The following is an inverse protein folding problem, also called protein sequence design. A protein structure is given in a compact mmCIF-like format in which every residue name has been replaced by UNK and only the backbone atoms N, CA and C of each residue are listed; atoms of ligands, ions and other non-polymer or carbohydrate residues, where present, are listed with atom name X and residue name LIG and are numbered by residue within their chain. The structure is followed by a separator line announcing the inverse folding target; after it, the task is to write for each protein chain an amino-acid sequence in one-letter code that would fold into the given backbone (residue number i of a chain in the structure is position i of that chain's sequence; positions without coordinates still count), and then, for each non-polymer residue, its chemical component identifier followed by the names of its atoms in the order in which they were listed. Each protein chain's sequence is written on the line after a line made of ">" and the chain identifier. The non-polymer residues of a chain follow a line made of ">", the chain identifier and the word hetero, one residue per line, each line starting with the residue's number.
data_IF_768912315983
#
_entry.id   IF_768912315983
#
_cell.length_a   1.000
_cell.length_b   1.000
_cell.length_c   1.000
_cell.angle_alpha   90.00
_cell.angle_beta   90.00
_cell.angle_gamma   90.00
#
_symmetry.space_group_name_H-M   'P 1'
#
loop_
_entity.id
_entity.type
_entity.pdbx_description
1 polymer ?
#
# COMPACT_ATOMS: atom_id res chain seq x y z
N UNK A 1 2.03 -1.71 -15.28
CA UNK A 1 1.83 -0.99 -14.23
C UNK A 1 1.14 -0.06 -14.32
N UNK A 2 -0.04 0.49 -14.00
CA UNK A 2 -0.80 1.81 -13.72
C UNK A 2 -1.41 1.98 -12.43
N UNK A 3 -0.92 3.24 -12.30
CA UNK A 3 -1.76 4.17 -11.19
C UNK A 3 -2.67 4.74 -11.18
N UNK A 4 -3.34 4.53 -10.14
CA UNK A 4 -4.67 5.32 -10.32
C UNK A 4 -3.88 6.52 -8.97
N UNK A 5 -5.15 7.39 -9.14
CA UNK A 5 -5.11 8.65 -7.55
C UNK A 5 -6.55 8.20 -7.31
N UNK A 6 -7.15 8.25 -6.16
CA UNK A 6 -8.37 7.98 -5.55
C UNK A 6 -8.73 9.08 -4.08
N UNK A 7 -9.82 9.33 -3.97
CA UNK A 7 -10.14 9.98 -2.34
C UNK A 7 -11.52 8.86 -2.42
N UNK A 8 -10.88 8.37 -0.57
CA UNK A 8 -11.74 7.61 -0.28
C UNK A 8 -12.34 8.32 1.34
N UNK A 9 -13.40 7.55 1.66
CA UNK A 9 -14.20 8.13 3.08
C UNK A 9 -14.70 6.78 3.43
N UNK A 10 -15.82 7.45 4.87
CA UNK A 10 -16.68 6.23 5.05
C UNK A 10 -17.79 6.32 3.63
N UNK A 11 -18.08 5.14 2.88
CA UNK A 11 -18.70 4.47 2.26
C UNK A 11 -18.82 5.32 0.52
N UNK A 12 -17.58 5.95 0.26
CA UNK A 12 -17.67 6.74 -0.99
C UNK A 12 -15.96 6.66 -0.90
N UNK A 13 -15.97 6.68 -2.75
CA UNK A 13 -15.12 6.58 -3.25
C UNK A 13 -14.58 7.15 -4.55
N UNK A 14 -14.18 8.17 -4.70
CA UNK A 14 -13.68 9.02 -5.42
C UNK A 14 -12.66 8.58 -7.03
N UNK A 15 -12.23 8.63 -8.34
CA UNK A 15 -11.38 8.43 -8.90
C UNK A 15 -11.05 9.41 -9.84
N UNK A 16 -9.92 10.01 -9.84
CA UNK A 16 -9.54 11.00 -10.46
C UNK A 16 -9.31 10.61 -12.30
N UNK A 17 -10.10 11.57 -12.88
CA UNK A 17 -10.31 11.39 -14.54
C UNK A 17 -9.21 12.43 -14.92
N UNK A 18 -9.09 12.11 -16.11
CA UNK A 18 -8.08 12.68 -17.31
C UNK A 18 -8.49 14.19 -17.17
N UNK A 19 -9.80 14.59 -17.37
CA UNK A 19 -9.90 15.62 -17.08
C UNK A 19 -10.33 17.09 -15.96
N UNK A 20 -9.35 15.97 -14.65
CA UNK A 20 -9.21 16.64 -13.70
C UNK A 20 -10.74 17.16 -12.79
N UNK A 21 -11.71 15.86 -12.93
CA UNK A 21 -12.53 15.47 -12.49
C UNK A 21 -12.60 14.60 -11.42
N UNK A 22 -13.94 13.87 -11.01
CA UNK A 22 -13.76 13.11 -10.14
C UNK A 22 -14.90 12.01 -10.29
N UNK A 23 -14.74 10.51 -10.17
CA UNK A 23 -15.57 9.54 -10.78
C UNK A 23 -16.21 8.67 -9.83
N UNK A 24 -17.16 8.70 -9.35
CA UNK A 24 -17.77 7.79 -7.98
C UNK A 24 -17.64 6.72 -8.16
N UNK A 25 -16.79 5.12 -7.84
CA UNK A 25 -16.38 4.31 -7.89
C UNK A 25 -16.87 3.19 -6.82
N UNK A 26 -17.82 3.70 -6.22
CA UNK A 26 -18.17 2.81 -4.90
C UNK A 26 -18.86 1.34 -5.89
N UNK A 27 -19.93 1.45 -6.66
CA UNK A 27 -20.03 0.50 -7.27
C UNK A 27 -19.84 -0.34 -8.66
N UNK A 28 -18.74 0.49 -8.75
CA UNK A 28 -17.60 0.14 -10.07
C UNK A 28 -16.11 0.43 -10.16
N UNK A 29 -14.92 -0.84 -9.68
CA UNK A 29 -13.62 -0.36 -9.21
C UNK A 29 -12.83 -0.50 -10.82
N UNK A 30 -13.59 -1.03 -11.85
CA UNK A 30 -12.77 -1.67 -12.89
C UNK A 30 -12.47 0.00 -13.33
N UNK A 31 -11.43 -0.34 -14.28
CA UNK A 31 -10.76 1.05 -15.26
C UNK A 31 -11.27 1.47 -16.00
N UNK A 32 -11.79 2.73 -16.35
CA UNK A 32 -12.56 3.38 -17.42
C UNK A 32 -11.98 4.07 -18.36
N UNK A 33 -12.23 4.18 -19.40
CA UNK A 33 -11.37 4.85 -20.80
C UNK A 33 -10.94 6.37 -20.37
N UNK A 34 -12.08 6.94 -19.77
CA UNK A 34 -11.48 8.43 -19.13
C UNK A 34 -10.93 8.74 -17.42
N UNK A 35 -10.32 7.48 -17.15
CA UNK A 35 -9.99 7.40 -15.89
C UNK A 35 -8.40 8.14 -15.64
N UNK A 36 -7.74 8.85 -14.94
CA UNK A 36 -6.68 9.43 -14.96
C UNK A 36 -5.56 7.67 -14.83
N UNK A 37 -4.95 7.66 -15.51
CA UNK A 37 -3.97 6.79 -15.30
C UNK A 37 -2.09 7.11 -15.41
N UNK A 38 -1.31 6.83 -14.20
CA UNK A 38 -0.15 7.08 -15.15
C UNK A 38 1.27 6.13 -14.61
N UNK A 39 2.41 5.76 -15.56
CA UNK A 39 3.30 5.06 -15.30
C UNK A 39 4.08 5.67 -13.82
N UNK A 40 4.35 6.64 -13.51
CA UNK A 40 4.65 8.00 -12.89
C UNK A 40 4.40 7.37 -11.34
N UNK A 41 4.89 6.92 -10.49
CA UNK A 41 4.55 6.90 -9.13
C UNK A 41 4.61 8.33 -8.84
N UNK A 42 5.68 9.48 -9.05
CA UNK A 42 5.50 10.67 -8.76
C UNK A 42 4.93 11.46 -9.29
N UNK A 43 3.78 11.20 -9.95
CA UNK A 43 2.52 12.09 -10.35
C UNK A 43 1.61 11.43 -9.43
N UNK A 44 1.83 10.33 -8.77
CA UNK A 44 0.17 10.41 -7.92
C UNK A 44 0.39 11.07 -6.35
N UNK A 45 2.10 11.09 -6.05
CA UNK A 45 2.42 11.87 -4.93
C UNK A 45 2.14 12.96 -4.84
N UNK A 46 3.00 13.94 -6.21
CA UNK A 46 2.97 15.55 -6.29
C UNK A 46 1.31 15.95 -6.17
N UNK A 47 0.58 14.86 -6.70
CA UNK A 47 -1.14 15.28 -7.02
C UNK A 47 -1.62 15.13 -5.21
N UNK A 48 -1.28 14.33 -4.60
CA UNK A 48 -2.08 13.81 -3.22
C UNK A 48 -1.68 14.71 -2.24
N UNK A 49 -1.20 16.02 -2.00
CA UNK A 49 -0.43 17.22 -1.74
C UNK A 49 -1.47 18.72 -2.03
N UNK A 50 -2.25 18.63 -3.18
CA UNK A 50 -2.96 19.93 -3.60
C UNK A 50 -4.18 20.41 -2.80
N UNK A 51 -4.88 19.92 -2.00
CA UNK A 51 -6.53 20.18 -1.60
C UNK A 51 -6.74 19.68 -0.53
N UNK A 52 -7.41 21.29 0.71
CA UNK A 52 -7.59 20.62 1.75
C UNK A 52 -9.08 20.59 1.77
N UNK A 53 -9.78 20.60 0.58
CA UNK A 53 -11.28 20.52 0.78
C UNK A 53 -11.82 20.48 -0.70
N UNK A 54 -12.96 19.61 -0.88
CA UNK A 54 -13.09 19.64 -2.31
C UNK A 54 -15.12 19.48 -2.39
N UNK A 55 -15.15 20.19 -3.33
CA UNK A 55 -17.34 19.62 -3.77
C UNK A 55 -17.38 18.79 -4.43
N UNK A 56 -17.88 17.49 -4.14
CA UNK A 56 -18.16 16.57 -4.75
C UNK A 56 -19.49 16.45 -4.76
N UNK A 57 -20.61 15.99 -5.54
CA UNK A 57 -21.84 15.87 -5.16
C UNK A 57 -22.45 16.37 -5.12
N UNK A 58 -22.34 17.61 -4.57
CA UNK A 58 -22.85 19.13 -3.49
C UNK A 58 -22.60 19.09 -2.29
N UNK A 59 -21.80 17.82 -1.89
CA UNK A 59 -21.21 17.71 -0.64
C UNK A 59 -19.45 18.46 -0.41
N UNK A 60 -19.28 19.20 0.52
CA UNK A 60 -18.14 19.69 0.64
C UNK A 60 -17.20 18.55 1.24
N UNK A 61 -15.90 18.22 1.36
CA UNK A 61 -15.23 17.21 1.80
C UNK A 61 -14.05 18.00 2.09
N UNK A 62 -13.69 17.96 4.06
CA UNK A 62 -12.06 17.98 4.29
C UNK A 62 -11.04 16.97 3.85
N UNK A 63 -10.12 17.09 3.46
CA UNK A 63 -9.42 16.16 2.93
C UNK A 63 -7.87 16.06 3.35
N UNK A 64 -7.51 15.37 4.36
CA UNK A 64 -6.14 14.77 5.08
C UNK A 64 -5.66 13.55 5.34
N UNK A 65 -4.67 13.66 4.41
CA UNK A 65 -3.38 12.67 4.00
C UNK A 65 -3.04 11.62 4.83
N UNK A 66 -3.25 12.07 6.44
CA UNK A 66 -2.55 11.99 7.28
C UNK A 66 -3.34 10.95 8.52
N UNK A 67 -4.85 10.83 7.99
CA UNK A 67 -5.69 10.49 8.64
C UNK A 67 -6.93 9.64 8.07
N UNK A 68 -7.18 8.21 8.79
CA UNK A 68 -8.30 7.71 8.67
C UNK A 68 -9.64 8.53 8.76
N UNK A 69 -10.23 8.77 7.83
CA UNK A 69 -11.64 9.19 7.79
C UNK A 69 -12.51 9.17 8.98
N UNK A 70 -12.90 9.79 10.01
CA UNK A 70 -13.61 9.82 11.15
C UNK A 70 -15.10 10.15 11.44
N UNK A 71 -15.39 10.57 9.86
CA UNK A 71 -16.55 10.82 9.56
C UNK A 71 -16.86 10.97 8.11
N UNK A 72 -18.27 11.00 7.71
CA UNK A 72 -18.90 11.63 6.44
C UNK A 72 -18.34 12.35 5.63
N UNK A 73 -17.67 13.37 6.18
CA UNK A 73 -17.35 14.49 5.15
C UNK A 73 -15.52 14.71 4.90
N UNK A 74 -15.25 13.62 5.69
CA UNK A 74 -14.17 13.56 5.41
C UNK A 74 -13.33 12.49 4.15
N UNK A 75 -12.08 12.57 3.12
CA UNK A 75 -11.93 11.91 2.01
C UNK A 75 -10.33 11.59 2.66
N UNK A 76 -9.69 11.25 2.13
CA UNK A 76 -8.04 10.94 1.90
C UNK A 76 -7.95 10.19 0.55
N UNK A 77 -6.50 10.87 0.50
CA UNK A 77 -6.16 10.44 -0.59
C UNK A 77 -5.52 8.92 -0.35
N UNK A 78 -6.15 7.68 -1.31
CA UNK A 78 -5.09 6.42 -1.66
C UNK A 78 -4.35 6.34 -3.23
N UNK A 79 -3.90 5.43 -3.61
CA UNK A 79 -3.93 5.05 -4.68
C UNK A 79 -3.83 3.26 -5.02
N UNK A 80 -4.25 3.06 -6.50
CA UNK A 80 -4.47 1.68 -7.08
C UNK A 80 -3.41 1.51 -7.87
N UNK A 81 -2.98 0.15 -7.91
CA UNK A 81 -2.09 -0.50 -9.10
C UNK A 81 -3.00 -1.43 -9.90
N UNK A 82 -2.81 -1.08 -11.19
CA UNK A 82 -3.33 -2.49 -12.28
C UNK A 82 -2.05 -3.20 -13.06
N UNK A 83 -2.22 -4.34 -13.49
CA UNK A 83 -1.45 -5.39 -14.04
C UNK A 83 -1.74 -6.42 -14.77
N UNK A 84 -1.16 -6.20 -16.15
CA UNK A 84 -1.25 -7.22 -16.83
C UNK A 84 -0.52 -8.66 -16.41
N UNK A 85 0.69 -8.30 -16.03
CA UNK A 85 1.16 -9.56 -15.03
C UNK A 85 1.31 -9.57 -13.81
N UNK A 86 1.34 -11.45 -13.98
CA UNK A 86 1.38 -11.39 -12.16
C UNK A 86 2.87 -10.99 -11.52
N UNK A 87 2.94 -10.43 -10.69
CA UNK A 87 4.05 -10.15 -9.84
C UNK A 87 4.59 -11.18 -9.54
N UNK A 88 5.75 -11.13 -9.26
CA UNK A 88 6.50 -12.43 -8.46
C UNK A 88 6.29 -11.82 -6.82
N UNK A 89 6.28 -13.17 -6.14
CA UNK A 89 5.88 -13.57 -5.09
C UNK A 89 6.87 -13.31 -3.84
N UNK A 90 6.36 -12.20 -2.65
CA UNK A 90 7.54 -12.00 -1.91
C UNK A 90 7.97 -13.75 -1.08
N UNK A 91 8.93 -13.26 -0.51
CA UNK A 91 9.81 -14.87 -0.28
C UNK A 91 10.68 -14.43 1.22
N UNK A 92 10.03 -15.86 1.92
CA UNK A 92 11.42 -15.67 3.10
C UNK A 92 12.76 -15.49 3.18
N UNK A 93 13.51 -16.04 2.14
CA UNK A 93 14.80 -15.57 1.55
C UNK A 93 15.16 -13.95 1.51
N UNK A 94 14.45 -13.54 1.08
CA UNK A 94 14.10 -12.16 0.68
C UNK A 94 13.94 -11.37 1.56
N UNK A 95 12.70 -11.29 2.75
CA UNK A 95 12.38 -10.86 3.68
C UNK A 95 13.71 -10.98 4.85
N UNK A 96 14.40 -12.09 4.53
CA UNK A 96 15.23 -12.50 5.70
C UNK A 96 16.47 -11.98 5.35
N UNK A 97 16.98 -11.60 4.26
CA UNK A 97 18.12 -10.78 3.66
C UNK A 97 17.62 -9.45 3.78
N UNK A 98 16.22 -8.68 3.47
CA UNK A 98 16.57 -7.55 3.74
C UNK A 98 16.60 -6.83 5.11
N UNK A 99 15.96 -7.33 5.94
CA UNK A 99 16.07 -7.74 7.44
C UNK A 99 17.63 -7.61 8.24
N UNK A 100 18.24 -8.89 7.74
CA UNK A 100 19.33 -9.02 7.78
C UNK A 100 20.81 -7.92 7.63
N UNK A 101 20.43 -7.06 6.61
CA UNK A 101 20.95 -6.14 6.16
C UNK A 101 20.70 -4.59 6.50
N UNK A 102 19.51 -4.70 7.79
CA UNK A 102 19.32 -3.14 8.29
C UNK A 102 19.99 -2.82 8.74
N UNK A 103 20.01 -1.60 9.16
CA UNK A 103 20.78 -0.57 10.02
C UNK A 103 20.16 -0.75 10.75
N UNK A 104 20.42 -1.21 12.10
CA UNK A 104 19.65 -0.88 13.75
C UNK A 104 20.13 0.20 14.44
N UNK A 105 20.95 0.86 14.05
CA UNK A 105 21.68 2.34 14.65
C UNK A 105 20.62 3.74 14.46
N UNK A 106 19.51 3.35 13.01
CA UNK A 106 18.62 4.08 12.30
C UNK A 106 17.26 3.72 12.56
N UNK A 107 16.45 4.73 12.51
CA UNK A 107 14.70 3.70 12.58
C UNK A 107 14.51 3.41 11.44
N UNK A 108 13.57 2.64 10.85
CA UNK A 108 13.72 1.61 9.28
C UNK A 108 12.35 1.49 9.82
N UNK A 109 11.95 1.75 8.19
CA UNK A 109 10.63 1.48 8.12
C UNK A 109 10.10 0.09 7.12
N UNK A 110 10.25 -1.13 7.43
CA UNK A 110 9.69 -2.24 6.21
C UNK A 110 8.47 -2.40 5.46
N UNK A 111 8.66 -2.35 4.26
CA UNK A 111 7.97 -2.02 3.02
C UNK A 111 7.56 -3.54 2.58
N UNK A 112 6.72 -3.70 1.55
CA UNK A 112 6.49 -4.84 0.58
C UNK A 112 6.23 -3.70 -0.66
N UNK A 113 6.88 -3.49 -1.76
CA UNK A 113 6.58 -2.93 -2.75
C UNK A 113 5.43 -3.76 -4.01
N UNK A 114 5.24 -2.96 -4.61
CA UNK A 114 4.38 -3.63 -5.88
C UNK A 114 4.98 -4.49 -6.57
N UNK A 115 6.00 -4.82 -6.77
CA UNK A 115 7.06 -5.63 -7.09
C UNK A 115 7.00 -6.81 -6.32
N UNK A 116 6.67 -6.96 -5.32
CA UNK A 116 6.65 -7.91 -4.23
C UNK A 116 7.84 -8.30 -4.28
N UNK A 117 8.76 -7.30 -3.30
CA UNK A 117 10.14 -6.74 -3.06
C UNK A 117 9.78 -6.23 -1.66
N UNK A 118 10.51 -7.31 -0.92
CA UNK A 118 11.05 -6.24 0.57
C UNK A 118 11.67 -5.11 0.53
N UNK A 119 11.64 -3.93 1.15
CA UNK A 119 12.94 -2.66 1.31
C UNK A 119 12.29 -2.25 2.67
N UNK A 120 13.53 -1.80 3.68
CA UNK A 120 13.61 -1.09 4.43
C UNK A 120 14.05 0.59 4.03
N UNK A 121 13.41 1.37 4.62
CA UNK A 121 13.29 2.32 4.17
C UNK A 121 13.57 3.55 5.66
N UNK A 122 15.04 4.11 5.44
CA UNK A 122 15.55 5.20 6.90
C UNK A 122 14.58 6.29 7.05
N UNK A 123 14.46 6.36 8.59
CA UNK A 123 13.33 7.24 9.21
C UNK A 123 14.06 7.96 9.68
N UNK A 124 14.90 9.46 9.31
CA UNK A 124 14.62 10.44 8.29
C UNK A 124 15.28 9.94 6.84
N UNK A 125 15.33 9.93 5.83
CA UNK A 125 14.00 11.07 5.26
C UNK A 125 12.77 10.42 4.59
N UNK A 126 12.51 9.41 4.58
CA UNK A 126 11.30 8.36 4.89
C UNK A 126 10.32 9.25 5.13
N UNK A 127 9.09 9.61 4.70
CA UNK A 127 7.87 10.37 5.11
C UNK A 127 6.92 9.05 4.76
N UNK A 128 6.11 8.64 5.48
CA UNK A 128 4.93 7.45 5.72
C UNK A 128 3.88 8.13 5.36
N UNK A 129 3.71 9.34 5.53
CA UNK A 129 2.77 10.09 5.58
C UNK A 129 2.30 10.35 4.01
N UNK A 130 3.14 9.91 2.30
CA UNK A 130 3.38 10.40 1.46
C UNK A 130 2.36 8.80 1.00
N UNK A 131 1.72 9.64 0.26
CA UNK A 131 0.57 8.24 -0.65
C UNK A 131 1.55 7.93 -1.78
N UNK A 132 2.53 7.00 -1.55
CA UNK A 132 3.66 6.53 -2.14
C UNK A 132 2.99 4.94 -3.20
N UNK A 133 2.40 5.10 -4.40
CA UNK A 133 1.29 4.29 -5.06
C UNK A 133 2.56 2.82 -5.15
N UNK A 134 3.77 2.99 -4.74
CA UNK A 134 4.60 2.10 -5.06
C UNK A 134 5.04 1.30 -4.01
N UNK A 135 3.88 1.44 -2.61
CA UNK A 135 3.98 1.03 -1.48
C UNK A 135 3.26 0.06 -1.22
N UNK A 136 2.66 -1.32 -1.02
CA UNK A 136 1.35 -2.11 -0.76
C UNK A 136 1.36 -2.20 0.93
N UNK A 137 2.03 -2.48 1.50
CA UNK A 137 2.28 -2.57 3.03
C UNK A 137 3.54 -2.38 3.47
N UNK A 138 3.18 -1.06 4.58
CA UNK A 138 4.14 -0.54 5.37
C UNK A 138 3.81 -0.94 6.99
N UNK A 139 5.23 -1.91 7.46
CA UNK A 139 4.70 -2.34 8.83
C UNK A 139 5.25 -0.93 9.91
N UNK A 140 4.47 -1.25 11.08
CA UNK A 140 5.30 -0.74 11.89
C UNK A 140 6.91 0.18 11.62
N UNK A 141 7.23 0.52 12.65
CA UNK A 141 8.35 1.74 11.92
C UNK A 141 9.30 0.73 13.06
N UNK A 142 10.50 0.12 12.80
CA UNK A 142 11.56 -0.55 13.68
C UNK A 142 12.51 0.70 14.09
N UNK A 143 12.47 0.98 15.46
CA UNK A 143 12.71 2.08 16.18
C UNK A 143 14.42 1.42 16.26
N UNK A 144 15.41 3.09 16.51
CA UNK A 144 16.99 2.78 16.22
C UNK A 144 16.98 2.09 17.69
N UNK A 145 18.07 0.81 17.84
CA UNK A 145 18.33 -0.13 18.68
C UNK A 145 17.64 -1.19 19.81
N UNK A 146 16.08 -0.95 18.60
CA UNK A 146 15.38 -2.21 19.05
C UNK A 146 15.33 -3.25 18.53
N UNK A 147 16.59 -3.82 18.17
CA UNK A 147 16.83 -5.09 17.35
C UNK A 147 15.79 -6.16 16.34
N UNK A 148 14.90 -4.89 15.98
CA UNK A 148 14.09 -5.90 15.29
C UNK A 148 14.42 -6.08 13.70
N UNK A 149 15.76 -5.16 13.05
CA UNK A 149 16.90 -5.39 12.09
C UNK A 149 18.25 -5.68 12.37
N UNK A 150 18.95 -5.91 11.37
CA UNK A 150 20.24 -6.61 11.72
C UNK A 150 20.48 -8.48 11.79
N UNK A 151 21.68 -8.96 12.00
CA UNK A 151 22.09 -9.77 11.71
C UNK A 151 21.12 -10.61 12.58
N UNK A 152 20.57 -10.38 13.85
CA UNK A 152 20.50 -11.30 14.68
C UNK A 152 18.99 -11.39 14.16
N UNK A 153 18.43 -10.67 14.11
CA UNK A 153 17.01 -10.34 13.67
C UNK A 153 16.55 -11.28 12.73
N UNK A 154 17.57 -11.48 11.58
CA UNK A 154 17.09 -12.10 10.46
C UNK A 154 17.63 -13.63 10.62
N UNK A 155 18.38 -13.89 11.80
CA UNK A 155 18.14 -15.32 12.10
C UNK A 155 16.48 -16.02 13.25
N UNK A 156 16.21 -15.17 13.83
CA UNK A 156 15.17 -15.07 14.09
C UNK A 156 13.53 -15.75 13.11
N UNK A 157 13.66 -16.91 12.81
CA UNK A 157 13.28 -17.48 11.87
C UNK A 157 11.52 -17.46 12.27
N UNK A 158 11.35 -17.39 13.49
CA UNK A 158 10.05 -17.50 13.60
C UNK A 158 9.34 -15.74 13.50
N UNK A 159 10.29 -14.93 13.68
CA UNK A 159 9.88 -13.33 13.69
C UNK A 159 9.50 -12.97 12.17
N UNK A 160 10.84 -13.48 11.22
CA UNK A 160 10.47 -13.74 10.03
C UNK A 160 9.61 -14.55 9.05
N UNK A 161 9.09 -15.99 9.92
CA UNK A 161 7.36 -16.44 9.31
C UNK A 161 6.22 -15.76 9.50
N UNK A 162 6.36 -14.30 10.89
CA UNK A 162 5.62 -13.92 11.26
C UNK A 162 4.90 -12.78 10.88
N UNK A 163 6.49 -12.32 10.32
CA UNK A 163 6.11 -10.79 9.17
C UNK A 163 6.20 -11.04 8.10
N UNK A 164 6.48 -12.29 6.89
CA UNK A 164 6.24 -12.58 5.87
C UNK A 164 4.26 -13.53 6.02
N UNK A 165 4.00 -13.65 6.66
CA UNK A 165 3.10 -14.25 6.41
C UNK A 165 1.85 -13.08 6.74
N UNK A 166 2.06 -11.97 7.46
CA UNK A 166 1.35 -11.11 7.65
C UNK A 166 1.61 -10.14 6.37
N UNK A 167 2.68 -9.87 5.83
CA UNK A 167 3.00 -9.01 4.32
C UNK A 167 1.89 -10.23 2.96
N UNK A 168 2.03 -10.93 3.25
CA UNK A 168 1.64 -12.06 2.43
C UNK A 168 -0.10 -12.13 2.06
N UNK A 169 -0.95 -11.91 3.32
CA UNK A 169 -2.42 -12.07 3.15
C UNK A 169 -2.27 -10.23 2.92
N UNK A 170 -1.64 -9.12 3.49
CA UNK A 170 -1.89 -7.89 2.56
C UNK A 170 -1.34 -7.93 0.86
N UNK A 171 -0.41 -8.92 0.50
CA UNK A 171 -0.40 -8.86 -0.96
C UNK A 171 -1.69 -9.48 -1.25
N UNK A 172 -2.42 -10.15 -0.81
CA UNK A 172 -3.51 -10.83 -1.53
C UNK A 172 -4.40 -9.76 -1.63
N UNK A 173 -4.78 -9.05 -0.61
CA UNK A 173 -5.54 -7.98 -0.86
C UNK A 173 -5.48 -7.03 -1.50
N UNK A 174 -4.08 -6.25 -1.98
CA UNK A 174 -3.31 -5.77 -2.85
C UNK A 174 -3.88 -6.14 -4.52
N UNK A 175 -3.41 -7.49 -4.56
CA UNK A 175 -4.11 -7.86 -5.56
C UNK A 175 -5.20 -8.55 -6.12
N UNK A 176 -6.13 -8.52 -5.27
CA UNK A 176 -7.36 -8.71 -5.36
C UNK A 176 -8.30 -7.38 -5.46
N UNK A 177 -7.77 -6.09 -4.94
CA UNK A 177 -8.57 -4.81 -4.78
C UNK A 177 -7.31 -3.51 -5.32
N UNK A 178 -6.31 -3.85 -5.54
CA UNK A 178 -5.65 -2.90 -6.20
C UNK A 178 -5.31 -2.29 -5.05
N UNK A 179 -5.20 -2.06 -3.99
CA UNK A 179 -4.64 -1.28 -3.05
C UNK A 179 -3.62 -1.00 -2.33
N UNK A 180 -2.97 0.13 -2.33
CA UNK A 180 -1.58 0.50 -1.49
C UNK A 180 -2.00 1.15 -0.25
N UNK A 181 -0.90 1.16 -0.01
CA UNK A 181 -0.26 2.04 1.47
C UNK A 181 -0.97 1.30 2.27
N UNK A 182 -1.57 0.01 2.61
CA UNK A 182 -1.95 -0.42 3.75
C UNK A 182 -0.77 -0.66 4.84
N UNK A 183 -1.37 -0.39 6.12
CA UNK A 183 -0.52 -0.35 7.24
C UNK A 183 -1.09 -1.83 8.05
N UNK A 184 -0.04 -2.11 8.67
CA UNK A 184 -0.09 -3.59 9.43
C UNK A 184 0.75 -3.38 10.38
N UNK A 185 0.37 -3.37 11.98
CA UNK A 185 0.96 -3.70 13.17
C UNK A 185 0.07 -5.09 13.79
N UNK A 186 -0.40 -5.91 13.09
CA UNK A 186 -1.27 -7.43 13.62
C UNK A 186 -1.20 -8.22 12.63
N UNK A 187 -1.00 -9.71 13.77
CA UNK A 187 -0.82 -10.81 12.97
C UNK A 187 -1.97 -11.63 12.27
N UNK A 188 -1.21 -11.68 10.80
CA UNK A 188 -2.23 -12.84 10.20
C UNK A 188 -3.13 -13.62 11.35
N UNK A 189 -3.89 -13.99 10.99
CA UNK A 189 -5.28 -15.30 11.48
C UNK A 189 -5.13 -16.53 10.69
N UNK A 190 -4.53 -16.26 9.50
CA UNK A 190 -4.59 -17.35 8.00
C UNK A 190 -3.09 -17.61 8.29
N UNK A 191 -3.14 -19.11 7.66
CA UNK A 191 -1.97 -19.61 7.60
C UNK A 191 -1.71 -19.30 6.17
N UNK A 192 0.17 -19.06 6.07
CA UNK A 192 0.81 -18.84 4.52
C UNK A 192 -0.02 -19.83 3.47
N UNK A 193 -0.10 -20.88 3.75
CA UNK A 193 -0.72 -22.10 2.79
C UNK A 193 -2.15 -21.76 2.24
N UNK A 194 -2.93 -21.39 3.24
CA UNK A 194 -4.18 -20.56 3.12
C UNK A 194 -4.47 -19.63 2.21
N UNK A 195 -3.53 -18.77 2.42
CA UNK A 195 -3.20 -17.36 1.85
C UNK A 195 -3.14 -17.62 0.86
N UNK A 196 -1.94 -18.34 0.13
CA UNK A 196 -1.32 -18.36 -1.36
C UNK A 196 -2.79 -19.08 -1.71
N UNK A 197 -2.93 -20.39 -1.92
CA UNK A 197 -4.52 -21.15 -2.56
C UNK A 197 -5.40 -20.13 -2.80
N UNK A 198 -6.06 -19.40 -1.91
CA UNK A 198 -6.53 -17.55 -1.99
C UNK A 198 -6.38 -17.14 -3.24
N UNK A 199 -4.72 -16.95 -3.34
CA UNK A 199 -4.18 -16.15 -4.54
C UNK A 199 -4.55 -16.52 -5.80
N UNK A 200 -3.90 -17.63 -6.12
CA UNK A 200 -4.08 -18.52 -7.30
C UNK A 200 -4.90 -18.66 -7.85
N UNK A 201 -5.76 -19.04 -6.92
CA UNK A 201 -7.34 -19.60 -7.73
C UNK A 201 -8.01 -17.82 -8.28
N UNK A 202 -7.85 -16.94 -7.29
CA UNK A 202 -8.77 -15.44 -7.91
C UNK A 202 -8.19 -14.16 -8.64
N UNK A 203 -6.64 -14.61 -9.04
CA UNK A 203 -6.07 -13.59 -9.28
C UNK A 203 -6.79 -13.59 -10.92
N UNK A 204 -6.80 -12.49 -11.70
CA UNK A 204 -7.00 -11.99 -12.96
C UNK A 204 -5.86 -11.24 -13.66
N UNK A 205 -5.55 -10.54 -14.97
CA UNK A 205 -4.77 -9.64 -15.26
C UNK A 205 -5.87 -8.89 -15.35
N UNK A 206 -5.33 -7.69 -15.13
CA UNK A 206 -6.44 -6.17 -15.03
C UNK A 206 -6.01 -4.92 -15.75
N UNK A 207 -6.89 -4.35 -16.86
CA UNK A 207 -6.48 -3.45 -17.42
C UNK A 207 -8.15 -2.78 -17.81
#
# INVERSE_FOLDING_TARGET
>A
MLFTLELEGIGVCYRLQKDESWRNTAENQELMTNDFTTKRAYEITSRSYCKKTIKLEGITYDIDPRMWPTNHEQLNFSSRVFRRLYPSEPTFEQLRETITLGNDSVSNVLILNVNGNFELRQKPPFNHLTNDPTIVIRHETYVAGNGYVGIDAGKDKKFIEDVLTMSIDYWVVHLKNHITQNYSDLHSTKSLEEIRNDLRQNWKPDY
#
